data_IF_022647603418
#
_entry.id   IF_022647603418
#
_cell.length_a   1.000
_cell.length_b   1.000
_cell.length_c   1.000
_cell.angle_alpha   90.00
_cell.angle_beta   90.00
_cell.angle_gamma   90.00
#
_symmetry.space_group_name_H-M   'P 1'
#
loop_
_entity.id
_entity.type
_entity.pdbx_description
1 polymer ?
#
# COMPACT_ATOMS: atom_id res chain seq x y z
N UNK A 1 17.86 -4.41 -6.67
CA UNK A 1 16.96 -3.15 -6.28
C UNK A 1 17.80 -2.23 -5.29
N UNK A 2 18.11 -1.21 -5.38
CA UNK A 2 18.96 -0.11 -4.54
C UNK A 2 17.43 0.55 -3.34
N UNK A 3 17.46 0.39 -2.33
CA UNK A 3 16.59 0.88 -1.88
C UNK A 3 16.10 2.57 -2.04
N UNK A 4 16.38 2.87 -2.95
CA UNK A 4 16.05 3.99 -3.78
C UNK A 4 15.06 3.81 -4.79
N UNK A 5 15.14 2.94 -5.31
CA UNK A 5 14.22 2.41 -6.32
C UNK A 5 12.71 1.96 -5.47
N UNK A 6 12.39 2.36 -4.26
CA UNK A 6 11.13 2.18 -4.02
C UNK A 6 10.53 3.64 -2.73
N UNK A 7 8.95 4.37 -3.62
CA UNK A 7 8.53 4.98 -2.63
C UNK A 7 8.25 4.20 -1.45
N UNK A 8 7.84 4.24 -0.46
CA UNK A 8 7.75 4.02 0.71
C UNK A 8 6.11 5.00 1.12
N UNK A 9 5.03 4.58 0.92
CA UNK A 9 3.74 5.48 1.54
C UNK A 9 3.66 4.95 3.21
N UNK A 10 3.34 6.40 3.61
CA UNK A 10 2.42 6.27 5.04
C UNK A 10 0.84 6.34 4.84
N UNK A 11 0.18 5.70 5.97
CA UNK A 11 -1.59 5.91 5.21
C UNK A 11 -1.68 6.68 4.58
N UNK A 12 -1.36 8.12 5.10
CA UNK A 12 -1.88 9.58 4.91
C UNK A 12 -1.86 9.39 3.12
N UNK A 13 0.12 9.29 2.71
CA UNK A 13 -0.26 9.54 1.78
C UNK A 13 0.12 8.56 0.48
N UNK A 14 -0.96 7.11 0.85
CA UNK A 14 -2.15 6.03 0.36
C UNK A 14 -3.17 7.30 -0.07
N UNK A 15 -4.06 7.37 1.18
CA UNK A 15 -5.10 8.22 1.30
C UNK A 15 -4.67 9.66 0.07
N UNK A 16 -3.65 10.55 -0.42
CA UNK A 16 -3.75 11.34 -1.14
C UNK A 16 -3.28 11.13 -2.39
N UNK A 17 -2.86 9.77 -2.69
CA UNK A 17 -3.10 9.16 -4.21
C UNK A 17 -4.30 9.01 -4.44
N UNK A 18 -5.66 9.18 -3.67
CA UNK A 18 -6.98 9.05 -4.53
C UNK A 18 -7.71 10.31 -4.07
N UNK A 19 -7.34 11.54 -3.51
CA UNK A 19 -8.18 12.45 -2.73
C UNK A 19 -8.81 13.15 -4.22
N UNK A 20 -8.11 13.65 -5.74
CA UNK A 20 -8.78 14.61 -6.19
C UNK A 20 -9.77 13.66 -7.82
N UNK A 21 -9.53 12.93 -7.71
CA UNK A 21 -10.27 11.89 -8.60
C UNK A 21 -10.89 10.84 -8.38
N UNK A 22 -10.98 9.92 -7.44
CA UNK A 22 -11.92 8.90 -6.63
C UNK A 22 -12.39 9.24 -5.27
N UNK A 23 -13.07 8.62 -5.22
CA UNK A 23 -13.90 8.11 -3.93
C UNK A 23 -13.36 7.25 -3.08
N UNK A 24 -12.74 6.93 -1.99
CA UNK A 24 -12.36 6.16 -1.52
C UNK A 24 -13.61 5.42 -1.35
N UNK A 25 -13.57 3.74 -1.28
CA UNK A 25 -14.46 2.37 -0.75
C UNK A 25 -14.19 2.00 0.34
N UNK A 26 -12.81 1.91 0.82
CA UNK A 26 -12.27 0.84 1.53
C UNK A 26 -10.63 1.20 0.91
N UNK A 27 -10.05 0.97 2.20
CA UNK A 27 -8.44 0.60 2.67
C UNK A 27 -8.24 -0.75 3.96
N UNK A 28 -7.64 -1.45 3.49
CA UNK A 28 -7.03 -2.02 4.28
C UNK A 28 -5.82 -2.05 4.71
N UNK A 29 -5.02 -1.90 5.85
CA UNK A 29 -3.94 -1.61 6.19
C UNK A 29 -3.31 -3.16 6.76
N UNK A 30 -2.42 -3.73 5.82
CA UNK A 30 -1.71 -5.65 6.56
C UNK A 30 -0.04 -5.33 6.90
N UNK A 31 0.35 -5.29 8.00
CA UNK A 31 1.34 -5.30 8.65
C UNK A 31 1.76 -6.18 9.48
N UNK A 32 2.32 -7.25 8.68
CA UNK A 32 2.35 -8.90 9.01
C UNK A 32 3.68 -9.57 8.62
N UNK A 33 4.12 -10.13 9.31
CA UNK A 33 5.34 -11.09 9.26
C UNK A 33 4.84 -12.03 7.85
N UNK A 34 5.87 -12.65 6.96
CA UNK A 34 5.33 -13.25 6.19
C UNK A 34 6.89 -14.34 5.85
N UNK A 35 6.73 -15.70 5.26
CA UNK A 35 7.94 -16.01 4.21
C UNK A 35 8.33 -15.91 3.10
N UNK A 36 9.30 -15.64 2.53
CA UNK A 36 9.63 -15.33 1.24
C UNK A 36 9.31 -16.91 0.36
N UNK A 37 8.98 -16.73 -0.68
CA UNK A 37 9.57 -17.80 -1.76
C UNK A 37 10.89 -18.74 -1.37
N UNK A 38 11.87 -17.37 -1.04
CA UNK A 38 13.07 -18.09 -0.52
C UNK A 38 13.56 -18.74 0.94
N UNK A 39 12.49 -18.54 1.81
CA UNK A 39 12.89 -19.53 2.97
C UNK A 39 13.08 -18.42 3.93
N UNK A 40 13.14 -17.12 3.26
CA UNK A 40 13.58 -15.66 4.83
C UNK A 40 12.10 -15.40 4.94
N UNK A 41 11.98 -14.96 6.29
CA UNK A 41 11.29 -14.62 6.83
C UNK A 41 11.19 -12.77 6.43
N UNK A 42 10.42 -12.59 6.30
CA UNK A 42 10.11 -10.45 5.69
C UNK A 42 8.61 -10.23 6.19
N UNK A 43 9.18 -8.67 7.01
CA UNK A 43 7.99 -7.94 7.20
C UNK A 43 7.10 -7.10 6.00
N UNK A 44 5.78 -7.35 5.91
CA UNK A 44 4.94 -6.97 5.11
C UNK A 44 4.41 -5.79 5.41
N UNK A 45 4.73 -4.80 4.76
CA UNK A 45 3.53 -3.53 4.81
C UNK A 45 2.89 -3.70 3.78
N UNK A 46 1.83 -3.33 3.55
CA UNK A 46 0.60 -3.57 2.27
C UNK A 46 -0.57 -2.94 2.53
N UNK A 47 -0.90 -1.75 1.65
CA UNK A 47 -2.17 -0.71 1.77
C UNK A 47 -3.02 -1.91 0.70
N UNK A 48 -4.13 -2.14 0.44
CA UNK A 48 -4.97 -2.84 -0.13
C UNK A 48 -6.36 -1.58 -0.08
N UNK A 49 -6.45 -0.90 -1.29
CA UNK A 49 -7.26 -0.17 -1.82
C UNK A 49 -8.57 -0.13 -2.79
N UNK A 50 -9.58 0.19 -2.16
CA UNK A 50 -10.73 0.02 -3.55
C UNK A 50 -11.37 1.74 -3.60
N UNK A 51 -11.23 1.94 -4.69
CA UNK A 51 -11.94 2.89 -4.94
C UNK A 51 -12.40 3.75 -6.46
N UNK A 52 -13.54 4.19 -6.57
CA UNK A 52 -14.03 4.86 -6.98
C UNK A 52 -13.78 6.16 -8.19
N UNK A 53 -13.73 5.75 -9.18
CA UNK A 53 -13.95 7.11 -10.06
C UNK A 53 -14.85 8.28 -10.32
N UNK A 54 -14.53 9.42 -9.90
CA UNK A 54 -15.70 10.57 -9.76
C UNK A 54 -15.82 10.86 -10.82
N UNK A 55 -16.71 10.88 -11.38
CA UNK A 55 -17.15 11.12 -13.26
C UNK A 55 -17.28 12.77 -12.82
#
# INVERSE_FOLDING_TARGET
MRRDDLTIHTRNEVENLFNHAFKLIDMQERNSEGMTLLGKKKQWHIYSVVAQRIA
#
